data_IF_758384112623
#
_entry.id   IF_758384112623
#
_cell.length_a   1.000
_cell.length_b   1.000
_cell.length_c   1.000
_cell.angle_alpha   90.00
_cell.angle_beta   90.00
_cell.angle_gamma   90.00
#
_symmetry.space_group_name_H-M   'P 1'
#
loop_
_entity.id
_entity.type
_entity.pdbx_description
1 polymer ?
#
# COMPACT_ATOMS: atom_id res chain seq x y z
N UNK A 1 -19.83 -14.18 0.01
CA UNK A 1 -21.05 -13.36 -0.65
C UNK A 1 -19.90 -12.20 -1.59
N UNK A 2 -20.13 -11.89 -2.66
CA UNK A 2 -19.16 -11.57 -3.77
C UNK A 2 -19.44 -10.12 -3.52
N UNK A 3 -18.73 -9.43 -2.73
CA UNK A 3 -18.74 -7.97 -2.72
C UNK A 3 -18.27 -7.49 -4.18
N UNK A 4 -19.18 -6.83 -5.32
CA UNK A 4 -18.93 -6.28 -6.66
C UNK A 4 -18.21 -5.01 -6.57
N UNK A 5 -18.94 -4.42 -5.33
CA UNK A 5 -18.72 -2.49 -5.74
C UNK A 5 -17.52 -2.67 -4.72
N UNK A 6 -16.49 -1.96 -5.39
CA UNK A 6 -14.99 -1.19 -4.22
C UNK A 6 -15.44 -0.37 -3.12
N UNK A 7 -16.39 0.61 -3.18
CA UNK A 7 -17.07 1.23 -2.54
C UNK A 7 -17.53 0.34 -1.21
N UNK A 8 -18.57 -0.62 -1.35
CA UNK A 8 -18.92 -1.30 -0.28
C UNK A 8 -18.11 -2.36 0.34
N UNK A 9 -16.97 -2.76 -0.57
CA UNK A 9 -16.00 -3.10 0.39
C UNK A 9 -15.03 -2.66 0.48
N UNK A 10 -14.39 -1.34 0.85
CA UNK A 10 -13.88 -0.35 1.63
C UNK A 10 -14.37 0.12 2.71
N UNK A 11 -15.69 0.48 2.91
CA UNK A 11 -16.69 0.45 3.99
C UNK A 11 -16.91 -0.75 4.91
N UNK A 12 -16.84 -1.77 4.16
CA UNK A 12 -17.06 -3.37 5.06
C UNK A 12 -15.71 -3.61 5.88
N UNK A 13 -15.04 -3.62 4.88
CA UNK A 13 -13.42 -3.73 5.46
C UNK A 13 -13.02 -2.82 6.76
N UNK A 14 -13.35 -1.53 6.65
CA UNK A 14 -12.73 -0.45 6.68
C UNK A 14 -13.76 -0.31 8.55
N UNK A 15 -14.59 -0.68 8.24
CA UNK A 15 -15.63 -0.83 9.43
C UNK A 15 -15.19 -1.51 10.92
N UNK A 16 -14.70 -2.87 10.27
CA UNK A 16 -14.18 -3.72 12.25
C UNK A 16 -12.91 -3.00 12.12
N UNK A 17 -11.99 -2.60 11.10
CA UNK A 17 -10.86 -2.28 11.83
C UNK A 17 -10.73 -0.88 12.67
N UNK A 18 -12.33 -0.29 12.59
CA UNK A 18 -12.38 1.36 13.15
C UNK A 18 -12.64 0.72 14.44
N UNK A 19 -13.30 0.05 14.44
CA UNK A 19 -14.04 -0.63 15.85
C UNK A 19 -12.86 -1.47 16.69
N UNK A 20 -12.22 -1.94 16.37
CA UNK A 20 -11.03 -2.87 16.84
C UNK A 20 -10.07 -1.80 17.16
N UNK A 21 -9.95 -0.24 16.97
CA UNK A 21 -9.15 0.92 17.27
C UNK A 21 -7.69 0.20 16.55
N UNK A 22 -7.74 -0.60 14.97
CA UNK A 22 -7.18 -0.73 14.24
C UNK A 22 -6.93 0.73 13.19
N UNK A 23 -5.78 1.42 13.32
CA UNK A 23 -6.10 2.65 12.25
C UNK A 23 -5.19 2.02 11.13
N UNK A 24 -5.85 2.38 10.10
CA UNK A 24 -5.20 2.94 8.98
C UNK A 24 -5.37 4.26 8.94
N UNK A 25 -4.01 4.39 8.43
CA UNK A 25 -3.42 5.58 8.23
C UNK A 25 -3.08 6.30 7.22
N UNK A 26 -4.49 5.87 5.86
CA UNK A 26 -4.44 6.15 4.66
C UNK A 26 -6.38 6.99 4.60
N UNK A 27 -6.14 7.87 3.79
CA UNK A 27 -7.04 8.54 3.07
C UNK A 27 -8.16 7.74 3.01
N UNK A 28 -9.44 8.08 2.95
CA UNK A 28 -10.82 7.21 2.07
C UNK A 28 -10.65 7.25 1.03
N UNK A 29 -10.49 8.19 0.25
CA UNK A 29 -10.66 8.58 -1.35
C UNK A 29 -9.59 8.10 -2.05
N UNK A 30 -8.44 8.07 -1.89
CA UNK A 30 -7.01 7.43 -2.28
C UNK A 30 -7.29 5.54 -1.73
N UNK A 31 -7.91 5.17 -0.78
CA UNK A 31 -8.06 3.88 -0.52
C UNK A 31 -9.27 3.49 -1.25
N UNK A 32 -9.73 4.27 -1.62
CA UNK A 32 -11.41 4.33 -2.68
C UNK A 32 -10.60 4.51 -4.10
N UNK A 33 -9.93 5.21 -4.31
CA UNK A 33 -9.51 5.20 -5.91
C UNK A 33 -8.90 3.98 -6.01
N UNK A 34 -7.77 3.64 -5.32
CA UNK A 34 -7.03 2.55 -5.28
C UNK A 34 -7.47 0.92 -5.40
N UNK A 35 -8.92 1.25 -4.54
CA UNK A 35 -9.87 -0.16 -4.43
C UNK A 35 -10.32 -0.25 -6.06
N UNK A 36 -10.63 0.69 -6.33
CA UNK A 36 -11.26 0.99 -8.16
C UNK A 36 -10.61 0.50 -9.48
N UNK A 37 -9.30 0.63 -8.91
CA UNK A 37 -8.20 0.79 -9.85
C UNK A 37 -8.10 -0.99 -9.69
N UNK A 38 -7.68 -1.32 -8.51
CA UNK A 38 -7.31 -3.27 -8.10
C UNK A 38 -8.66 -3.60 -9.03
N UNK A 39 -9.74 -3.44 -9.09
CA UNK A 39 -11.15 -3.63 -9.43
C UNK A 39 -11.19 -3.79 -10.98
N UNK A 40 -10.50 -2.62 -11.42
CA UNK A 40 -10.29 -3.03 -13.27
C UNK A 40 -9.51 -3.96 -13.28
N UNK A 41 -7.73 -3.93 -12.80
CA UNK A 41 -6.82 -4.57 -13.05
C UNK A 41 -6.58 -5.64 -12.61
N UNK A 42 -7.55 -5.96 -11.60
CA UNK A 42 -7.45 -7.39 -11.70
C UNK A 42 -5.88 -8.33 -11.13
N UNK A 43 -5.20 -7.80 -9.86
CA UNK A 43 -4.19 -8.46 -9.96
C UNK A 43 -4.48 -9.65 -9.89
N UNK A 44 -3.42 -10.96 -10.25
CA UNK A 44 -3.48 -12.20 -9.45
C UNK A 44 -2.87 -12.17 -7.97
N UNK A 45 -1.05 -11.62 -8.15
CA UNK A 45 -0.34 -11.38 -6.99
C UNK A 45 -0.02 -9.87 -6.46
N UNK A 46 -0.49 -9.81 -5.01
CA UNK A 46 0.39 -8.97 -4.30
C UNK A 46 1.17 -8.78 -3.75
N UNK A 47 1.77 -7.61 -3.36
CA UNK A 47 2.88 -7.48 -2.38
C UNK A 47 2.59 -6.30 -1.34
N UNK A 48 2.49 -5.72 -0.12
CA UNK A 48 2.45 -4.88 0.19
C UNK A 48 3.74 -4.65 1.37
N UNK A 49 4.58 -3.56 1.43
CA UNK A 49 5.73 -3.10 2.14
C UNK A 49 4.89 -2.13 3.22
N UNK A 50 5.56 -2.41 4.60
CA UNK A 50 4.91 -1.27 5.75
C UNK A 50 3.24 -1.72 5.50
N UNK A 51 3.03 -3.07 5.98
CA UNK A 51 1.60 -3.40 6.03
C UNK A 51 0.82 -3.65 7.69
N UNK A 52 1.45 -2.94 8.26
CA UNK A 52 1.23 -2.21 9.57
C UNK A 52 -0.60 -1.37 9.44
N UNK A 53 -1.10 -1.91 8.38
CA UNK A 53 -2.80 -1.23 8.76
C UNK A 53 -3.77 -1.83 8.19
N UNK A 54 -4.91 -1.62 7.57
CA UNK A 54 -6.05 -2.37 7.25
C UNK A 54 -6.07 -2.67 5.92
N UNK A 55 -5.09 -1.90 5.09
CA UNK A 55 -5.20 -1.92 3.57
C UNK A 55 -4.86 -3.34 3.00
N UNK A 56 -3.75 -3.82 3.77
CA UNK A 56 -3.12 -5.31 3.40
C UNK A 56 -4.98 -6.27 3.20
N UNK A 57 -5.54 -5.88 4.10
CA UNK A 57 -6.72 -6.57 4.14
C UNK A 57 -7.55 -6.29 2.76
N UNK A 58 -7.90 -5.26 2.41
CA UNK A 58 -8.57 -4.77 1.43
C UNK A 58 -7.95 -4.93 0.31
N UNK A 59 -6.70 -5.16 -0.06
CA UNK A 59 -5.80 -5.06 -1.12
C UNK A 59 -5.96 -7.05 -1.64
N UNK A 60 -5.91 -7.46 0.13
CA UNK A 60 -5.98 -9.53 -0.36
C UNK A 60 -7.49 -9.89 -1.23
N UNK A 61 -8.79 -8.97 -0.45
CA UNK A 61 -9.79 -9.13 -1.36
C UNK A 61 -9.88 -9.20 -2.49
N UNK A 62 -8.84 -7.71 -3.00
CA UNK A 62 -9.10 -8.00 -4.95
C UNK A 62 -8.02 -8.69 -5.83
N UNK A 63 -7.48 -9.22 -4.83
CA UNK A 63 -6.51 -10.24 -5.47
C UNK A 63 -6.82 -11.66 -5.26
N UNK A 64 -6.38 -12.65 -6.47
CA UNK A 64 -6.83 -13.90 -6.68
C UNK A 64 -5.49 -15.23 -6.72
N UNK A 65 -4.51 -14.81 -6.60
CA UNK A 65 -2.97 -15.32 -5.86
C UNK A 65 -2.89 -15.21 -4.53
N UNK A 66 -1.34 -15.40 -4.85
CA UNK A 66 -0.78 -15.17 -3.86
C UNK A 66 -0.35 -13.62 -3.05
N UNK A 67 -0.80 -13.04 -1.70
CA UNK A 67 -0.72 -12.05 -1.39
C UNK A 67 0.28 -12.14 0.21
N UNK A 68 1.24 -11.18 -0.27
CA UNK A 68 2.62 -11.41 0.45
C UNK A 68 2.42 -9.71 1.35
N UNK A 69 2.37 -9.54 2.72
CA UNK A 69 2.84 -8.50 3.30
C UNK A 69 4.27 -8.35 4.07
N UNK A 70 4.99 -7.28 3.86
CA UNK A 70 6.17 -7.38 4.63
C UNK A 70 5.79 -5.99 5.57
N UNK A 71 6.40 -6.35 6.79
CA UNK A 71 6.65 -5.19 7.70
C UNK A 71 7.38 -5.69 9.19
N UNK A 72 8.03 -4.43 9.73
CA UNK A 72 9.44 -4.53 10.64
C UNK A 72 8.74 -4.68 12.15
N UNK A 73 7.32 -4.31 12.61
CA UNK A 73 7.11 -4.49 13.59
C UNK A 73 4.98 -4.65 14.04
N UNK A 74 4.91 -5.24 12.72
CA UNK A 74 3.27 -4.97 12.71
C UNK A 74 2.64 -6.39 13.04
N UNK A 75 3.26 -7.67 13.78
CA UNK A 75 3.23 -8.99 13.65
C UNK A 75 1.50 -8.72 14.79
N UNK A 76 1.59 -7.64 15.90
CA UNK A 76 0.09 -7.79 16.28
C UNK A 76 -1.20 -7.20 15.83
N UNK A 77 -0.50 -6.66 15.23
CA UNK A 77 -2.26 -5.34 14.07
C UNK A 77 -2.31 -6.68 12.92
N UNK A 78 -1.46 -7.13 12.62
CA UNK A 78 -1.62 -8.10 11.27
C UNK A 78 -2.72 -9.26 11.96
N UNK A 79 -2.55 -9.50 13.02
CA UNK A 79 -3.33 -10.84 13.69
C UNK A 79 -4.71 -10.42 13.18
N UNK A 80 -4.74 -9.12 13.80
CA UNK A 80 -6.20 -8.40 14.14
C UNK A 80 -6.85 -8.38 12.90
N UNK A 81 -6.13 -8.36 11.54
CA UNK A 81 -6.76 -8.36 10.36
C UNK A 81 -6.96 -9.71 9.22
N UNK A 82 -5.89 -10.85 9.99
CA UNK A 82 -6.00 -12.13 9.38
C UNK A 82 -7.58 -12.95 9.39
N UNK A 83 -8.07 -11.91 10.72
CA UNK A 83 -9.53 -12.39 10.95
C UNK A 83 -10.59 -12.30 10.05
N UNK A 84 -10.03 -11.41 8.97
CA UNK A 84 -11.29 -11.06 7.99
C UNK A 84 -10.59 -11.03 6.44
N UNK A 85 -9.51 -12.07 6.17
CA UNK A 85 -8.86 -12.52 5.28
C UNK A 85 -9.41 -13.85 4.54
N UNK A 86 -10.16 -14.34 3.84
CA UNK A 86 -11.17 -15.14 3.14
C UNK A 86 -10.00 -16.19 2.55
N UNK A 87 -9.07 -15.65 2.46
CA UNK A 87 -7.84 -16.73 1.91
C UNK A 87 -6.50 -17.28 2.74
N UNK A 88 -6.52 -17.61 3.77
CA UNK A 88 -5.66 -17.54 4.56
C UNK A 88 -4.21 -18.68 4.05
N UNK A 89 -4.62 -19.55 3.09
CA UNK A 89 -3.48 -20.40 2.56
C UNK A 89 -2.39 -19.60 0.99
N UNK A 90 -3.41 -18.96 0.82
CA UNK A 90 -2.62 -17.62 0.05
C UNK A 90 -2.11 -16.84 0.43
N UNK A 91 -2.28 -16.00 1.99
CA UNK A 91 -1.56 -14.75 2.52
C UNK A 91 -0.99 -15.05 3.63
N UNK A 92 0.34 -14.27 3.42
CA UNK A 92 1.93 -14.66 3.78
C UNK A 92 1.93 -13.33 4.99
N UNK A 93 2.79 -13.21 5.67
CA UNK A 93 3.44 -12.11 6.45
C UNK A 93 4.53 -12.06 7.03
N UNK A 94 5.52 -11.72 6.54
CA UNK A 94 7.09 -11.39 6.74
C UNK A 94 7.38 -10.38 7.71
N UNK A 95 7.80 -10.98 9.05
CA UNK A 95 8.25 -9.65 9.91
C UNK A 95 9.86 -9.84 9.50
N UNK A 96 10.23 -8.40 8.79
CA UNK A 96 11.39 -7.91 8.55
C UNK A 96 11.59 -6.79 8.43
N UNK A 97 12.90 -6.35 8.25
CA UNK A 97 13.27 -4.68 7.21
C UNK A 97 12.92 -5.18 5.75
N UNK A 98 12.06 -4.50 5.59
CA UNK A 98 11.98 -4.55 4.13
C UNK A 98 13.16 -4.32 2.60
N UNK A 99 14.41 -3.77 3.58
CA UNK A 99 15.09 -2.84 2.69
C UNK A 99 16.71 -3.98 2.74
N UNK A 100 16.00 -5.06 3.24
CA UNK A 100 17.26 -6.25 3.30
C UNK A 100 16.95 -7.12 1.95
N UNK A 101 18.08 -7.51 1.24
CA UNK A 101 18.12 -9.21 0.49
C UNK A 101 17.65 -10.05 0.89
N UNK A 102 18.07 -10.59 2.04
CA UNK A 102 17.63 -11.46 3.22
C UNK A 102 15.30 -11.35 3.43
N UNK A 103 14.94 -10.28 3.43
CA UNK A 103 13.59 -10.38 3.25
C UNK A 103 13.07 -10.29 2.08
N UNK A 104 13.59 -9.77 0.68
CA UNK A 104 13.51 -9.70 -0.52
C UNK A 104 13.71 -11.48 -0.61
N UNK A 105 14.21 -12.21 -0.44
CA UNK A 105 14.87 -13.30 -0.97
C UNK A 105 13.77 -14.17 -0.20
N UNK A 106 12.89 -13.88 1.01
CA UNK A 106 12.00 -14.51 1.32
C UNK A 106 10.66 -13.99 0.64
N UNK A 107 10.27 -12.96 -0.11
CA UNK A 107 9.30 -12.82 -0.54
C UNK A 107 9.89 -13.80 -2.12
N UNK A 108 10.70 -13.82 -2.70
CA UNK A 108 10.62 -14.59 -3.45
C UNK A 108 11.05 -16.36 -3.45
N UNK A 109 10.76 -16.09 -2.29
CA UNK A 109 10.41 -17.93 -1.37
C UNK A 109 9.10 -18.23 -2.02
N UNK A 110 8.09 -17.21 -1.56
CA UNK A 110 7.01 -17.47 -1.66
C UNK A 110 6.33 -17.26 -2.82
N UNK A 111 6.70 -16.26 -3.34
CA UNK A 111 6.23 -15.42 -4.93
C UNK A 111 7.31 -14.70 -5.52
N UNK A 112 8.01 -15.17 -6.90
CA UNK A 112 8.31 -14.29 -7.46
C UNK A 112 8.02 -13.66 -8.31
N UNK A 113 7.08 -13.35 -8.83
CA UNK A 113 6.42 -12.34 -9.30
C UNK A 113 4.93 -11.54 -8.82
N UNK A 114 4.93 -10.39 -9.17
CA UNK A 114 3.75 -9.36 -8.36
C UNK A 114 2.85 -8.62 -9.76
N UNK A 115 1.83 -8.76 -9.28
CA UNK A 115 1.12 -7.87 -10.32
C UNK A 115 0.70 -6.28 -9.97
N UNK A 116 0.71 -6.44 -8.55
CA UNK A 116 0.63 -5.24 -7.50
C UNK A 116 1.22 -5.24 -6.46
N UNK A 117 2.40 -4.22 -6.26
CA UNK A 117 3.28 -4.13 -5.49
C UNK A 117 3.09 -2.63 -4.85
N UNK A 118 2.24 -2.62 -3.46
CA UNK A 118 2.26 -1.06 -2.55
C UNK A 118 3.11 -0.79 -1.54
N UNK A 119 4.08 0.23 -1.82
CA UNK A 119 5.08 1.26 -1.33
C UNK A 119 4.58 2.02 0.25
N UNK A 120 4.44 1.75 1.33
CA UNK A 120 3.98 2.21 2.50
C UNK A 120 5.02 1.89 3.72
N UNK A 121 6.15 1.89 3.52
CA UNK A 121 7.25 1.30 5.01
C UNK A 121 8.17 2.28 5.52
N UNK A 122 9.33 2.64 4.78
CA UNK A 122 10.38 3.89 5.22
C UNK A 122 10.08 4.98 4.86
N UNK A 123 9.55 6.34 4.83
CA UNK A 123 9.06 7.58 4.36
C UNK A 123 10.31 8.57 3.96
N UNK A 124 11.71 8.01 4.29
CA UNK A 124 13.05 8.61 4.04
C UNK A 124 12.74 8.01 2.73
N UNK A 125 13.63 9.67 1.96
CA UNK A 125 13.62 9.54 0.96
C UNK A 125 14.85 8.12 0.34
N UNK A 126 15.66 7.53 1.20
CA UNK A 126 16.75 6.40 1.16
C UNK A 126 16.01 4.86 1.36
N UNK A 127 14.74 4.49 1.89
CA UNK A 127 14.07 4.13 2.31
C UNK A 127 13.29 3.45 1.10
N UNK A 128 12.41 4.67 0.92
CA UNK A 128 11.78 4.41 -0.29
C UNK A 128 12.60 3.47 -1.44
N UNK A 129 13.70 4.66 -1.67
CA UNK A 129 14.23 4.54 -3.18
C UNK A 129 14.82 2.83 -2.86
N UNK A 130 15.32 2.63 -1.65
CA UNK A 130 15.87 0.77 -1.63
C UNK A 130 14.93 0.22 -1.73
N UNK A 131 13.46 0.17 -1.31
CA UNK A 131 12.55 -0.84 -1.27
C UNK A 131 12.27 -0.70 -2.68
N UNK A 132 11.69 0.82 -3.67
CA UNK A 132 12.03 0.58 -4.87
C UNK A 132 12.68 -0.62 -5.83
N UNK A 133 14.23 -0.23 -5.77
CA UNK A 133 14.70 -0.93 -6.31
C UNK A 133 15.38 -2.44 -5.97
N UNK A 134 14.68 -2.95 -4.71
CA UNK A 134 14.76 -4.32 -4.16
C UNK A 134 13.40 -5.20 -5.00
N UNK A 135 12.13 -3.99 -4.89
CA UNK A 135 10.92 -4.69 -5.18
C UNK A 135 10.32 -4.88 -6.72
N UNK A 136 11.13 -3.57 -7.77
CA UNK A 136 10.69 -3.46 -8.79
C UNK A 136 11.88 -5.01 -9.91
N UNK A 137 12.33 -6.19 -8.73
CA UNK A 137 13.10 -7.09 -9.30
C UNK A 137 11.62 -8.27 -9.30
N UNK A 138 10.80 -8.19 -8.49
CA UNK A 138 9.40 -8.96 -8.64
C UNK A 138 8.59 -8.62 -9.18
N UNK A 139 8.50 -7.39 -9.69
CA UNK A 139 7.03 -6.82 -10.24
C UNK A 139 6.86 -7.56 -11.44
N UNK A 140 6.00 -8.46 -12.30
CA UNK A 140 5.64 -8.79 -13.28
C UNK A 140 5.67 -7.18 -14.42
N UNK A 141 5.47 -8.38 -15.53
CA UNK A 141 5.95 -7.33 -16.60
C UNK A 141 4.77 -6.29 -16.77
N UNK A 142 3.24 -6.73 -16.64
CA UNK A 142 1.97 -6.16 -16.65
C UNK A 142 1.84 -5.29 -14.97
N UNK A 143 2.71 -5.73 -14.35
CA UNK A 143 2.67 -5.36 -12.77
C UNK A 143 2.24 -3.69 -12.32
N UNK A 144 2.08 -3.20 -11.49
CA UNK A 144 1.85 -1.65 -11.47
C UNK A 144 2.71 -1.70 -10.08
N UNK A 145 3.48 -0.70 -9.49
CA UNK A 145 3.95 -0.44 -8.16
C UNK A 145 3.28 1.03 -7.82
N UNK A 146 2.75 0.90 -6.60
CA UNK A 146 2.30 2.35 -6.29
C UNK A 146 2.84 2.78 -4.74
N UNK A 147 3.10 4.43 -5.13
CA UNK A 147 4.23 4.47 -3.75
C UNK A 147 2.71 5.32 -2.88
N UNK A 148 2.89 5.29 -1.51
CA UNK A 148 1.84 6.10 -0.98
C UNK A 148 3.15 7.36 -0.28
N UNK A 149 2.19 8.37 0.01
CA UNK A 149 3.09 10.48 0.74
C UNK A 149 3.77 10.42 -0.57
N UNK A 150 3.16 10.69 -1.63
CA UNK A 150 3.78 11.44 -2.85
C UNK A 150 3.47 13.12 -2.83
N UNK A 151 2.22 13.33 -2.04
CA UNK A 151 1.47 14.96 -2.27
C UNK A 151 2.91 15.58 -1.86
N UNK A 152 3.57 16.46 -2.65
CA UNK A 152 4.46 17.38 -1.80
C UNK A 152 3.99 18.19 -1.35
N UNK A 153 2.89 18.45 -1.36
CA UNK A 153 1.76 19.89 -0.84
C UNK A 153 1.27 19.30 1.21
N UNK A 154 1.87 18.03 1.03
CA UNK A 154 1.06 17.73 2.83
C UNK A 154 2.14 18.48 3.93
N UNK A 155 0.69 19.21 4.91
CA UNK A 155 0.94 19.96 5.66
C UNK A 155 2.39 19.60 6.85
N UNK A 156 2.22 18.59 7.09
CA UNK A 156 3.53 18.08 7.79
C UNK A 156 4.94 17.60 7.31
N UNK A 157 5.01 18.06 5.96
CA UNK A 157 6.37 17.96 5.13
C UNK A 157 7.24 18.74 6.19
N UNK A 158 8.41 18.70 6.69
CA UNK A 158 9.84 19.42 7.16
C UNK A 158 9.58 19.22 8.59
N UNK A 159 8.30 18.32 9.39
CA UNK A 159 8.24 18.40 10.94
C UNK A 159 8.87 16.79 11.19
N UNK A 160 9.57 15.78 10.57
CA UNK A 160 10.06 14.94 10.78
C UNK A 160 9.47 13.66 10.06
N UNK A 161 10.06 12.31 10.32
CA UNK A 161 9.88 10.96 9.73
C UNK A 161 8.35 10.68 10.03
N UNK A 162 7.87 11.30 11.24
CA UNK A 162 6.29 10.83 11.36
C UNK A 162 4.89 11.09 10.44
N UNK A 163 5.40 12.43 9.42
CA UNK A 163 4.41 13.30 8.79
C UNK A 163 4.69 12.46 7.23
N UNK A 164 4.46 11.40 6.54
CA UNK A 164 4.92 11.64 4.80
C UNK A 164 6.47 11.69 4.43
N UNK A 165 7.29 11.99 5.05
CA UNK A 165 8.43 11.89 4.89
C UNK A 165 8.95 12.30 3.98
N UNK A 166 9.93 12.21 3.24
CA UNK A 166 10.97 12.27 1.67
C UNK A 166 10.21 11.61 0.31
N UNK A 167 9.17 10.30 1.40
CA UNK A 167 8.46 10.14 -0.43
C UNK A 167 8.44 10.48 -1.51
N UNK A 168 7.39 11.84 -1.50
CA UNK A 168 7.34 12.51 -2.43
C UNK A 168 8.95 13.45 -3.60
N UNK A 169 10.31 13.62 -2.50
CA UNK A 169 11.13 13.73 -3.46
C UNK A 169 11.73 12.69 -3.80
N UNK A 170 11.61 11.14 -3.64
CA UNK A 170 12.12 10.38 -4.09
C UNK A 170 11.02 10.07 -5.38
N UNK A 171 9.89 10.40 -5.41
CA UNK A 171 8.85 10.03 -6.69
C UNK A 171 8.77 11.10 -7.43
N UNK A 172 9.21 12.19 -7.15
CA UNK A 172 9.96 13.15 -8.08
C UNK A 172 10.75 13.41 -8.94
N UNK A 173 11.68 12.57 -8.44
CA UNK A 173 13.56 12.15 -8.52
C UNK A 173 13.33 11.25 -9.51
N UNK A 174 12.57 10.10 -9.45
CA UNK A 174 12.13 8.99 -10.29
C UNK A 174 11.97 9.07 -11.68
N UNK A 175 12.96 9.19 -12.54
CA UNK A 175 12.88 9.41 -13.90
C UNK A 175 12.83 8.21 -14.93
N UNK A 176 12.36 6.73 -14.82
CA UNK A 176 12.20 5.90 -15.03
C UNK A 176 11.27 4.99 -15.46
N UNK A 177 10.37 4.84 -16.13
CA UNK A 177 9.67 3.90 -16.42
C UNK A 177 8.48 4.94 -16.77
N UNK A 178 7.19 4.46 -16.53
CA UNK A 178 5.76 4.66 -16.96
C UNK A 178 5.03 5.71 -15.26
N UNK A 179 4.94 6.66 -15.42
CA UNK A 179 4.47 7.36 -14.32
C UNK A 179 2.77 8.12 -14.08
N UNK A 180 1.81 7.81 -13.28
CA UNK A 180 0.73 8.98 -12.72
C UNK A 180 0.60 9.01 -11.64
N UNK A 181 -0.49 9.59 -11.05
CA UNK A 181 -0.53 10.35 -9.98
C UNK A 181 -2.13 10.60 -9.41
N UNK A 182 -2.83 9.83 -8.67
CA UNK A 182 -3.84 10.50 -8.12
C UNK A 182 -3.28 10.95 -6.65
N UNK A 183 -3.92 12.57 -6.23
CA UNK A 183 -3.66 13.17 -5.20
C UNK A 183 -5.25 13.72 -4.87
N UNK A 184 -5.61 14.15 -3.94
CA UNK A 184 -6.81 14.10 -3.57
C UNK A 184 -7.31 15.83 -3.23
N UNK A 185 -8.09 16.53 -3.84
CA UNK A 185 -7.65 18.11 -3.89
C UNK A 185 -8.44 18.34 -2.79
N UNK A 186 -9.66 18.08 -2.31
CA UNK A 186 -10.61 18.43 -1.47
C UNK A 186 -10.57 17.79 0.02
N UNK A 187 -11.06 18.29 1.00
CA UNK A 187 -10.66 18.22 2.51
C UNK A 187 -12.02 17.70 3.23
N UNK A 188 -13.29 17.85 2.49
CA UNK A 188 -14.99 17.80 2.97
C UNK A 188 -14.65 16.17 2.70
N UNK A 189 -14.21 15.25 2.38
CA UNK A 189 -14.50 13.92 2.82
C UNK A 189 -14.05 13.34 3.52
N UNK A 190 -13.23 13.31 4.54
CA UNK A 190 -12.16 12.91 5.42
C UNK A 190 -12.99 12.50 6.34
N UNK A 191 -14.25 12.07 6.43
CA UNK A 191 -14.96 12.28 7.67
C UNK A 191 -15.03 10.93 8.51
N UNK A 192 -13.63 9.99 8.45
CA UNK A 192 -14.60 8.71 8.44
C UNK A 192 -12.84 7.70 9.32
N UNK A 193 -11.18 8.14 9.06
CA UNK A 193 -10.47 7.70 9.26
C UNK A 193 -9.16 7.68 10.02
N UNK A 194 -8.85 9.17 10.21
CA UNK A 194 -7.65 9.11 11.11
C UNK A 194 -8.14 11.03 11.79
N UNK A 195 -8.67 10.43 13.55
CA UNK A 195 -9.33 11.78 14.29
C UNK A 195 -10.05 13.28 14.09
N UNK A 196 -10.50 13.13 12.53
CA UNK A 196 -11.17 14.29 12.24
C UNK A 196 -10.10 15.11 11.60
N UNK A 197 -8.62 14.95 11.17
CA UNK A 197 -7.50 15.56 10.58
C UNK A 197 -7.99 16.20 9.27
N UNK A 198 -8.42 16.64 8.34
CA UNK A 198 -8.11 16.83 7.59
C UNK A 198 -7.07 17.40 6.31
N UNK A 199 -5.62 17.04 6.94
CA UNK A 199 -4.25 17.01 6.67
C UNK A 199 -3.68 16.46 6.74
N UNK A 200 -4.00 15.07 6.41
CA UNK A 200 -3.39 13.53 5.97
C UNK A 200 -3.76 13.69 4.50
N UNK A 201 -3.00 14.54 3.52
CA UNK A 201 -3.22 14.46 2.09
C UNK A 201 -1.95 13.17 1.90
N UNK A 202 -2.02 11.53 1.53
CA UNK A 202 -0.82 11.38 1.34
C UNK A 202 -0.25 11.66 -0.10
N UNK A 203 -1.75 11.10 -0.86
CA UNK A 203 -1.21 11.36 -2.50
C UNK A 203 -0.68 9.66 -3.08
N UNK A 204 -1.35 9.44 -4.13
CA UNK A 204 -0.62 7.80 -5.07
C UNK A 204 0.10 7.84 -5.87
N UNK A 205 1.46 7.60 -5.97
CA UNK A 205 2.52 7.71 -7.23
C UNK A 205 2.08 6.24 -8.30
N UNK A 206 1.26 5.99 -9.34
CA UNK A 206 1.81 4.18 -9.43
C UNK A 206 2.52 4.55 -10.71
N UNK A 207 3.56 3.54 -10.80
CA UNK A 207 4.44 3.65 -11.64
C UNK A 207 4.51 2.02 -12.38
N UNK A 208 4.98 1.70 -13.84
CA UNK A 208 5.06 0.50 -14.34
C UNK A 208 6.46 1.13 -14.60
N UNK A 209 6.90 -0.77 -15.41
CA UNK A 209 7.94 -0.61 -16.48
C UNK A 209 7.34 -0.18 -17.72
N UNK A 210 8.41 0.86 -18.12
CA UNK A 210 8.56 1.24 -19.89
C UNK A 210 8.16 -0.08 -20.34
N UNK A 211 7.50 -0.58 -21.49
CA UNK A 211 7.09 -0.86 -22.13
C UNK A 211 8.40 -1.25 -23.64
N UNK A 212 9.16 -2.18 -23.61
CA UNK A 212 10.06 -2.41 -24.48
C UNK A 212 10.11 -2.22 -25.85
#
# INVERSE_FOLDING_TARGET
MEIKDPKVLVEHIMAPVMVNSCFTQQVYDEILHLAYFLKGFEPNNMLEVGCKGGTFSLFSQLSTGKKVGVDIGAQFEINVHLSAINDPENTHFILGDSQTEETLNRVKAICPSFDFIFIDGDHTYEGVSRDFHLYKQVLSDRGVMVFHDIDPNHRLRGEGEAAGGEAYRFWQDLNEGVKSEFICQTSDDYHLLINNDPTHLGGLGFWKKSSC
#
